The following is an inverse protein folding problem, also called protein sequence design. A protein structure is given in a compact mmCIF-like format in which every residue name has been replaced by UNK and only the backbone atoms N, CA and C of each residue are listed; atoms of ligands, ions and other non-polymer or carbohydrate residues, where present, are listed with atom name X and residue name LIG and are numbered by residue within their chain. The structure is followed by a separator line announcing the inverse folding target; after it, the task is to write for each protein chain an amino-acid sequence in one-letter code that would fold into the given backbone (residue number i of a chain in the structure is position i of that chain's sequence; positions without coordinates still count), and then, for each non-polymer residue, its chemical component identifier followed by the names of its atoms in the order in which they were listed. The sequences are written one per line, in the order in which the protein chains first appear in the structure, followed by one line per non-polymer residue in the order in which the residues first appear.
data_IF_009621758475
#
_entry.id   IF_009621758475
#
_cell.length_a   1.000
_cell.length_b   1.000
_cell.length_c   1.000
_cell.angle_alpha   90.00
_cell.angle_beta   90.00
_cell.angle_gamma   90.00
#
_symmetry.space_group_name_H-M   'P 1'
#
loop_
_entity.id
_entity.type
_entity.pdbx_description
1 polymer ?
#
# COMPACT_ATOMS: atom_id res chain seq x y z
N UNK A 1 8.52 -21.74 -57.90
CA UNK A 1 8.03 -20.13 -57.66
C UNK A 1 7.53 -20.19 -56.68
N UNK A 2 7.87 -19.02 -55.16
CA UNK A 2 7.40 -18.95 -53.85
C UNK A 2 6.36 -18.50 -54.03
N UNK A 3 5.35 -18.64 -53.29
CA UNK A 3 4.27 -17.62 -52.66
C UNK A 3 4.75 -18.18 -50.69
N UNK A 4 5.24 -16.91 -50.66
CA UNK A 4 5.43 -16.34 -49.16
C UNK A 4 4.09 -15.86 -49.01
N UNK A 5 3.04 -16.37 -48.15
CA UNK A 5 1.74 -15.79 -47.33
C UNK A 5 2.29 -15.62 -46.24
N UNK A 6 2.19 -14.08 -46.32
CA UNK A 6 2.22 -13.33 -45.23
C UNK A 6 1.10 -13.51 -43.86
N UNK A 7 1.65 -13.90 -42.87
CA UNK A 7 1.24 -14.06 -41.31
C UNK A 7 1.70 -13.74 -40.08
N UNK A 8 2.11 -12.50 -40.34
CA UNK A 8 2.87 -11.99 -39.26
C UNK A 8 1.61 -10.97 -38.34
N UNK A 9 0.57 -11.21 -38.37
CA UNK A 9 -0.13 -10.44 -37.57
C UNK A 9 -0.99 -11.53 -36.38
N UNK A 10 -0.21 -11.42 -35.02
CA UNK A 10 -0.56 -11.97 -34.31
C UNK A 10 0.16 -11.14 -33.00
N UNK A 11 1.05 -9.90 -32.92
CA UNK A 11 1.14 -9.42 -32.11
C UNK A 11 0.34 -8.21 -30.92
N UNK A 12 0.42 -9.54 -29.91
CA UNK A 12 -0.17 -9.36 -28.81
C UNK A 12 -1.28 -8.54 -28.37
N UNK A 13 -2.12 -9.66 -27.92
CA UNK A 13 -3.20 -9.39 -27.12
C UNK A 13 -2.49 -9.40 -25.55
N UNK A 14 -2.33 -8.35 -25.22
CA UNK A 14 -2.38 -7.91 -23.85
C UNK A 14 -3.35 -8.41 -23.05
N UNK A 15 -3.80 -9.32 -22.43
CA UNK A 15 -5.06 -9.76 -21.40
C UNK A 15 -5.33 -8.76 -20.67
N UNK A 16 -6.11 -7.70 -20.60
CA UNK A 16 -6.48 -6.81 -19.81
C UNK A 16 -7.10 -8.08 -18.38
N UNK A 17 -6.80 -7.78 -17.35
CA UNK A 17 -7.21 -8.57 -16.26
C UNK A 17 -8.40 -8.42 -16.22
N UNK A 18 -9.57 -9.31 -15.56
CA UNK A 18 -10.95 -9.14 -15.27
C UNK A 18 -10.97 -8.18 -14.75
N UNK A 19 -11.94 -7.04 -15.21
CA UNK A 19 -12.55 -5.76 -14.35
C UNK A 19 -13.45 -6.41 -13.40
N UNK A 20 -13.54 -6.10 -12.32
CA UNK A 20 -14.34 -6.40 -11.04
C UNK A 20 -15.19 -4.86 -10.62
N UNK A 21 -16.87 -5.35 -10.78
CA UNK A 21 -17.43 -4.09 -10.35
C UNK A 21 -18.03 -4.44 -9.05
N UNK A 22 -17.69 -3.90 -7.50
CA UNK A 22 -17.54 -3.94 -6.43
C UNK A 22 -18.63 -3.15 -6.04
N UNK A 23 -19.70 -3.26 -5.29
CA UNK A 23 -20.71 -2.07 -4.57
C UNK A 23 -19.89 -1.79 -3.05
N UNK A 24 -19.80 -0.64 -3.18
CA UNK A 24 -19.45 -0.42 -1.48
C UNK A 24 -20.04 0.63 -0.47
N UNK A 25 -20.39 0.52 0.34
CA UNK A 25 -21.79 0.76 1.30
C UNK A 25 -20.68 1.61 2.96
N UNK A 26 -20.31 3.11 2.85
CA UNK A 26 -19.64 3.53 4.10
C UNK A 26 -20.12 4.29 4.18
N UNK A 27 -20.22 5.03 6.15
CA UNK A 27 -20.52 5.89 6.47
C UNK A 27 -22.03 6.80 6.03
N UNK A 28 -22.92 5.58 5.37
CA UNK A 28 -24.31 5.55 4.56
C UNK A 28 -24.30 5.94 3.32
N UNK A 29 -23.20 6.35 2.62
CA UNK A 29 -22.46 6.17 1.27
C UNK A 29 -22.46 5.00 0.49
N UNK A 30 -23.59 4.83 -0.28
CA UNK A 30 -23.23 3.69 -1.41
C UNK A 30 -22.87 4.01 -3.25
N UNK A 31 -21.27 3.25 -3.73
CA UNK A 31 -21.07 3.88 -4.66
C UNK A 31 -20.80 2.43 -5.27
N UNK A 32 -19.94 2.58 -6.06
CA UNK A 32 -19.17 1.63 -7.33
C UNK A 32 -17.78 1.45 -7.47
N UNK A 33 -16.54 0.30 -6.85
CA UNK A 33 -15.89 0.75 -7.49
C UNK A 33 -15.67 -0.24 -8.85
N UNK A 34 -14.84 0.12 -10.08
CA UNK A 34 -14.13 -0.36 -10.74
C UNK A 34 -12.62 -1.04 -10.24
N UNK A 35 -12.10 -2.44 -10.46
CA UNK A 35 -10.72 -2.88 -10.15
C UNK A 35 -10.93 -4.12 -10.69
N UNK A 36 -9.50 -4.06 -10.91
CA UNK A 36 -8.82 -5.72 -11.81
C UNK A 36 -8.42 -6.00 -10.45
N UNK A 37 -8.00 -5.89 -9.36
CA UNK A 37 -7.87 -6.24 -8.27
C UNK A 37 -8.78 -7.32 -7.29
N UNK A 38 -8.45 -8.81 -6.59
CA UNK A 38 -9.49 -9.26 -6.09
C UNK A 38 -10.89 -9.48 -5.62
N UNK A 39 -11.91 -9.27 -5.95
CA UNK A 39 -13.30 -8.93 -5.26
C UNK A 39 -13.23 -9.37 -3.92
N UNK A 40 -12.26 -10.32 -3.07
CA UNK A 40 -12.07 -10.20 -1.63
C UNK A 40 -11.19 -9.55 -0.91
N UNK A 41 -10.19 -9.07 -1.74
CA UNK A 41 -9.47 -8.01 -1.06
C UNK A 41 -9.87 -6.59 -0.78
N UNK A 42 -10.25 -6.03 -1.79
CA UNK A 42 -11.49 -5.02 -1.77
C UNK A 42 -12.30 -5.03 -0.82
N UNK A 43 -13.19 -5.89 -0.38
CA UNK A 43 -14.04 -6.34 1.03
C UNK A 43 -13.46 -6.23 1.98
N UNK A 44 -12.23 -7.10 1.73
CA UNK A 44 -11.21 -6.78 3.05
C UNK A 44 -10.89 -5.24 3.54
N UNK A 45 -10.52 -4.60 2.90
CA UNK A 45 -10.29 -3.26 2.69
C UNK A 45 -11.21 -2.09 3.17
N UNK A 46 -12.97 -2.37 2.70
CA UNK A 46 -13.50 -1.59 3.24
C UNK A 46 -14.01 -1.93 4.31
N UNK A 47 -13.90 -3.39 4.95
CA UNK A 47 -14.12 -3.89 6.55
C UNK A 47 -13.43 -3.40 7.22
N UNK A 48 -11.94 -3.51 6.66
CA UNK A 48 -11.12 -2.94 7.94
C UNK A 48 -11.17 -1.49 7.97
N UNK A 49 -11.71 -0.60 6.72
CA UNK A 49 -12.02 0.95 6.80
C UNK A 49 -13.30 1.00 7.60
N UNK A 50 -14.40 0.29 7.89
CA UNK A 50 -15.35 0.36 8.74
C UNK A 50 -14.67 0.27 10.00
N UNK A 51 -14.05 -1.07 10.23
CA UNK A 51 -13.59 -0.96 11.45
C UNK A 51 -12.79 0.36 12.57
N UNK A 52 -11.84 0.62 11.80
CA UNK A 52 -11.23 2.26 11.97
C UNK A 52 -12.04 3.07 11.97
N UNK A 53 -13.26 3.59 11.19
CA UNK A 53 -13.84 4.48 11.59
C UNK A 53 -14.64 4.37 12.32
N UNK A 54 -15.13 3.10 12.60
CA UNK A 54 -15.96 2.98 14.62
C UNK A 54 -15.21 3.08 15.22
N UNK A 55 -14.00 2.31 15.23
CA UNK A 55 -12.91 3.30 16.42
C UNK A 55 -12.60 4.66 16.66
N UNK A 56 -11.92 5.57 15.54
CA UNK A 56 -12.10 6.54 15.80
C UNK A 56 -13.40 7.21 16.29
N UNK A 57 -14.73 6.86 15.89
CA UNK A 57 -15.93 7.65 16.43
C UNK A 57 -16.06 7.34 18.01
N UNK A 58 -15.97 6.33 18.36
CA UNK A 58 -15.72 5.94 19.64
C UNK A 58 -14.87 6.80 20.78
N UNK A 59 -13.40 6.90 19.88
CA UNK A 59 -12.42 6.98 20.52
C UNK A 59 -12.65 8.89 21.24
N UNK A 60 -12.92 9.18 19.98
CA UNK A 60 -13.37 11.04 19.65
C UNK A 60 -14.54 11.04 19.83
N UNK A 61 -15.46 10.43 20.04
CA UNK A 61 -17.00 11.17 19.96
C UNK A 61 -17.37 11.93 19.02
N UNK A 62 -16.95 11.73 17.47
CA UNK A 62 -17.49 12.08 16.10
C UNK A 62 -18.69 11.29 15.39
N UNK A 63 -19.40 12.05 15.79
CA UNK A 63 -21.04 11.87 14.97
C UNK A 63 -21.32 12.07 13.64
N UNK A 64 -20.68 13.36 13.12
CA UNK A 64 -20.56 13.79 11.60
C UNK A 64 -19.75 12.77 10.91
N UNK A 65 -20.40 12.06 9.33
CA UNK A 65 -19.83 11.58 9.14
C UNK A 65 -18.38 11.83 8.38
N UNK A 66 -18.38 12.76 7.84
CA UNK A 66 -17.43 14.02 6.99
C UNK A 66 -16.37 14.10 7.91
N UNK A 67 -16.76 15.10 9.23
CA UNK A 67 -15.28 15.22 9.89
C UNK A 67 -14.49 13.91 10.22
N UNK A 68 -15.51 12.86 10.96
CA UNK A 68 -15.15 11.20 11.08
C UNK A 68 -14.23 10.85 9.68
N UNK A 69 -14.46 11.42 8.54
CA UNK A 69 -13.69 10.44 7.77
C UNK A 69 -12.36 11.10 7.11
N UNK A 70 -12.91 12.49 7.49
CA UNK A 70 -11.22 13.31 7.31
C UNK A 70 -10.12 13.26 8.33
N UNK A 71 -10.83 13.04 9.98
CA UNK A 71 -10.34 12.79 10.74
C UNK A 71 -9.29 11.08 10.76
N UNK A 72 -10.02 10.35 10.10
CA UNK A 72 -9.98 8.97 10.07
C UNK A 72 -8.43 9.19 9.29
N UNK A 73 -9.06 9.83 8.04
CA UNK A 73 -8.09 9.88 7.23
C UNK A 73 -5.95 10.29 7.54
N UNK A 74 -6.71 11.65 8.00
CA UNK A 74 -5.13 12.41 8.38
C UNK A 74 -4.30 11.45 9.68
N UNK A 75 -5.14 10.53 10.80
CA UNK A 75 -4.94 9.74 11.60
C UNK A 75 -3.94 8.37 10.82
N UNK A 76 -4.83 7.78 9.88
CA UNK A 76 -3.97 6.77 8.35
C UNK A 76 -2.56 7.45 8.00
N UNK A 77 -2.57 8.37 8.01
CA UNK A 77 -1.51 9.52 7.00
C UNK A 77 -0.29 9.11 7.55
N UNK A 78 -1.06 10.10 9.13
CA UNK A 78 0.31 9.85 10.25
C UNK A 78 0.88 8.56 10.38
N UNK A 79 0.25 7.45 10.54
CA UNK A 79 0.48 6.07 10.87
C UNK A 79 1.18 5.65 9.63
N UNK A 80 1.18 6.23 8.22
CA UNK A 80 2.03 5.56 7.19
C UNK A 80 3.45 6.63 7.47
N UNK A 81 3.56 8.07 7.40
CA UNK A 81 4.48 8.70 8.13
C UNK A 81 5.41 8.40 9.04
N UNK A 82 4.93 7.68 10.35
CA UNK A 82 5.50 7.29 11.33
C UNK A 82 6.14 6.35 11.29
N UNK A 83 5.85 5.08 9.92
CA UNK A 83 6.26 4.21 9.31
C UNK A 83 7.21 4.36 8.65
N UNK A 84 7.29 5.09 7.79
CA UNK A 84 8.76 5.67 7.30
C UNK A 84 9.56 6.10 7.29
N UNK A 85 8.89 7.00 8.65
CA UNK A 85 10.28 7.65 9.53
C UNK A 85 11.04 6.40 10.62
N UNK A 86 10.05 5.31 11.03
CA UNK A 86 10.70 4.24 11.34
C UNK A 86 11.39 3.62 10.91
N UNK A 87 10.88 2.90 9.38
CA UNK A 87 11.93 2.42 8.76
C UNK A 87 13.38 2.86 8.18
N UNK A 88 13.20 4.12 8.00
CA UNK A 88 14.46 5.18 7.78
C UNK A 88 15.42 4.97 8.96
N UNK A 89 14.33 5.26 10.27
CA UNK A 89 15.96 5.65 11.20
C UNK A 89 16.37 3.79 11.94
N UNK A 90 15.73 2.38 11.47
CA UNK A 90 16.03 1.14 11.74
C UNK A 90 17.16 1.20 10.51
N UNK A 91 17.05 1.40 9.17
CA UNK A 91 17.99 1.44 8.29
C UNK A 91 19.19 1.99 8.95
N UNK A 92 19.06 3.60 9.33
CA UNK A 92 20.42 4.61 9.47
C UNK A 92 21.19 3.79 10.77
N UNK A 93 20.42 2.82 11.70
CA UNK A 93 20.88 2.15 12.72
C UNK A 93 22.15 0.93 11.97
N UNK A 94 21.34 0.31 11.07
CA UNK A 94 22.18 -0.93 10.52
C UNK A 94 22.79 -0.33 9.40
N UNK A 95 23.23 0.78 8.69
CA UNK A 95 24.17 1.37 8.28
C UNK A 95 25.24 1.64 9.23
N UNK A 96 25.13 2.53 10.42
CA UNK A 96 25.85 2.99 11.48
C UNK A 96 26.68 1.76 11.64
N UNK A 97 26.06 0.90 12.26
CA UNK A 97 26.36 -0.39 12.98
C UNK A 97 27.27 -0.98 11.90
N UNK A 98 27.01 -0.87 10.92
CA UNK A 98 28.22 -2.12 9.77
C UNK A 98 29.33 -1.07 9.97
N UNK A 99 29.14 0.13 9.28
CA UNK A 99 30.08 1.08 9.15
C UNK A 99 31.30 0.81 10.15
N UNK A 100 30.62 0.76 11.76
CA UNK A 100 31.14 0.17 12.91
C UNK A 100 32.24 -0.79 12.80
N UNK A 101 31.60 -2.00 12.29
CA UNK A 101 32.26 -2.97 12.21
C UNK A 101 33.17 -3.29 11.08
N UNK A 102 32.98 -1.81 10.00
CA UNK A 102 34.05 -2.21 9.36
C UNK A 102 35.38 -1.30 9.06
N UNK A 103 35.21 -0.45 10.52
CA UNK A 103 36.19 0.34 10.67
C UNK A 103 37.08 -0.64 11.91
N UNK A 104 36.44 -1.15 13.03
CA UNK A 104 36.97 -2.55 13.94
C UNK A 104 37.77 -3.19 12.67
N UNK A 105 37.05 -3.41 11.91
CA UNK A 105 38.35 -5.02 11.21
C UNK A 105 38.90 -4.34 10.29
N UNK A 106 38.89 -2.93 9.57
CA UNK A 106 40.24 -2.31 9.31
C UNK A 106 41.21 -2.17 10.50
N UNK A 107 40.81 -1.40 11.42
CA UNK A 107 41.57 -1.20 12.44
C UNK A 107 42.57 -2.49 12.78
N UNK A 108 42.21 -3.65 13.17
CA UNK A 108 42.21 -4.81 13.76
C UNK A 108 43.36 -5.46 12.54
N UNK A 109 43.19 -5.14 11.17
CA UNK A 109 44.04 -5.50 9.91
C UNK A 109 45.15 -4.79 9.92
N UNK A 110 45.47 -3.51 10.70
CA UNK A 110 46.42 -2.93 10.90
C UNK A 110 47.18 -2.95 12.13
N UNK A 111 46.83 -3.80 13.29
CA UNK A 111 47.77 -3.98 14.20
C UNK A 111 47.49 -2.83 15.09
N UNK A 112 46.48 -1.94 15.29
CA UNK A 112 46.25 -1.29 16.59
C UNK A 112 45.80 -2.16 17.45
#
# INVERSE_FOLDING_TARGET
MSSISSDASSRGQSAKAPTHVIPIEILGVSFTIKTDEEPDYIRGLVEELKNRLSTVSNQMRIVDPLKLSLVTALLSLDELHRDKDRKGALSREYEASSLLDDLDRRLGELGL
#
